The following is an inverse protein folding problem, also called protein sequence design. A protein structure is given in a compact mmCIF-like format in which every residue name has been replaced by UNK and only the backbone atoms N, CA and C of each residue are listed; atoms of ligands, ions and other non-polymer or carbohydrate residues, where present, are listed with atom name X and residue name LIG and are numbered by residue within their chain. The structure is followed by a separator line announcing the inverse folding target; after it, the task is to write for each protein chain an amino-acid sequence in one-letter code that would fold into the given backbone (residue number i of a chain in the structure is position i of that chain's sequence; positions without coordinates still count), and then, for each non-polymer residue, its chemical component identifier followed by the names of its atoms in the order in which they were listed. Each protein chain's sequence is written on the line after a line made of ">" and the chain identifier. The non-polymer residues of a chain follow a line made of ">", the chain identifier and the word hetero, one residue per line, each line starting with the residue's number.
data_IF_287963852699
#
_entry.id   IF_287963852699
#
_cell.length_a   1.000
_cell.length_b   1.000
_cell.length_c   1.000
_cell.angle_alpha   90.00
_cell.angle_beta   90.00
_cell.angle_gamma   90.00
#
_symmetry.space_group_name_H-M   'P 1'
#
loop_
_entity.id
_entity.type
_entity.pdbx_description
1 polymer ?
#
# COMPACT_ATOMS: atom_id res chain seq x y z
N UNK A 1 -24.54 -3.10 20.53
CA UNK A 1 -23.91 -4.46 20.82
C UNK A 1 -22.76 -5.49 20.04
N UNK A 2 -23.72 -5.89 18.65
CA UNK A 2 -23.50 -6.61 17.61
C UNK A 2 -22.52 -6.46 16.57
N UNK A 3 -22.46 -4.43 16.48
CA UNK A 3 -21.04 -3.99 15.67
C UNK A 3 -19.40 -4.25 16.74
N UNK A 4 -19.96 -3.72 18.00
CA UNK A 4 -18.71 -4.35 18.51
C UNK A 4 -17.86 -5.77 18.76
N UNK A 5 -18.45 -6.61 18.78
CA UNK A 5 -18.74 -8.03 18.59
C UNK A 5 -17.92 -8.42 17.10
N UNK A 6 -18.22 -7.74 15.53
CA UNK A 6 -18.24 -7.39 14.55
C UNK A 6 -16.65 -7.18 14.59
N UNK A 7 -16.71 -6.06 15.15
CA UNK A 7 -15.21 -5.67 14.34
C UNK A 7 -14.11 -6.24 15.78
N UNK A 8 -14.24 -7.14 16.79
CA UNK A 8 -13.31 -7.74 17.17
C UNK A 8 -12.98 -9.41 16.77
N UNK A 9 -13.66 -9.43 14.98
CA UNK A 9 -13.43 -10.93 14.92
C UNK A 9 -12.70 -10.97 13.44
N UNK A 10 -12.71 -9.73 13.25
CA UNK A 10 -12.08 -9.16 11.66
C UNK A 10 -10.48 -8.60 12.10
N UNK A 11 -9.90 -9.09 10.37
CA UNK A 11 -8.10 -8.51 10.45
C UNK A 11 -8.31 -7.05 10.80
N UNK A 12 -8.54 -6.47 11.91
CA UNK A 12 -7.80 -5.39 12.20
C UNK A 12 -6.59 -4.92 11.73
N UNK A 13 -5.55 -5.48 11.29
CA UNK A 13 -4.35 -4.71 10.87
C UNK A 13 -4.36 -4.94 9.35
N UNK A 14 -5.06 -5.79 8.61
CA UNK A 14 -4.90 -5.34 7.40
C UNK A 14 -5.42 -4.06 6.72
N UNK A 15 -7.04 -4.00 7.50
CA UNK A 15 -7.95 -3.10 7.31
C UNK A 15 -6.58 -1.42 7.28
N UNK A 16 -6.11 -1.30 8.89
CA UNK A 16 -5.32 -0.32 9.80
C UNK A 16 -3.90 0.28 8.55
N UNK A 17 -3.64 -1.03 8.06
CA UNK A 17 -2.70 -0.81 7.45
C UNK A 17 -2.23 -0.18 6.21
N UNK A 18 -3.85 -0.15 5.53
CA UNK A 18 -4.30 0.45 4.36
C UNK A 18 -4.27 2.01 4.47
N UNK A 19 -5.16 2.70 5.81
CA UNK A 19 -5.36 3.99 5.85
C UNK A 19 -4.32 5.10 5.31
N UNK A 20 -2.73 4.54 5.95
CA UNK A 20 -1.63 5.53 5.61
C UNK A 20 -1.09 5.80 3.88
N UNK A 21 -2.35 4.88 2.94
CA UNK A 21 -1.93 5.16 1.77
C UNK A 21 -2.32 6.71 1.35
N UNK A 22 -3.35 7.37 1.64
CA UNK A 22 -3.98 8.44 1.93
C UNK A 22 -3.03 9.60 1.70
N UNK A 23 -2.03 9.59 2.22
CA UNK A 23 -0.80 10.75 2.32
C UNK A 23 -0.35 10.34 1.89
N UNK A 24 0.40 9.49 0.85
CA UNK A 24 1.12 9.71 -0.57
C UNK A 24 0.28 10.11 -1.60
N UNK A 25 -1.16 9.86 -1.30
CA UNK A 25 -2.34 9.88 -2.73
C UNK A 25 -2.20 11.55 -2.57
N UNK A 26 -2.49 12.00 -1.20
CA UNK A 26 -2.72 13.82 -0.77
C UNK A 26 -1.68 14.38 -1.25
N UNK A 27 -0.31 14.01 -1.05
CA UNK A 27 1.09 14.51 -1.49
C UNK A 27 0.93 14.46 -3.28
N UNK A 28 0.59 13.35 -3.88
CA UNK A 28 0.59 13.06 -5.09
C UNK A 28 0.00 13.81 -5.58
N UNK A 29 -1.22 14.78 -5.67
CA UNK A 29 -2.23 15.67 -6.09
C UNK A 29 -1.45 17.12 -5.96
N UNK A 30 -1.02 17.29 -5.00
CA UNK A 30 -0.09 18.49 -4.40
C UNK A 30 0.96 18.69 -5.71
N UNK A 31 1.84 17.98 -5.92
CA UNK A 31 2.56 17.97 -6.63
C UNK A 31 2.15 17.47 -8.11
N UNK A 32 1.08 17.56 -8.72
CA UNK A 32 0.54 17.47 -9.65
C UNK A 32 0.36 16.21 -10.56
N UNK A 33 0.73 15.33 -9.85
CA UNK A 33 0.73 13.50 -10.13
C UNK A 33 -0.73 12.90 -9.94
N UNK A 34 -1.48 13.56 -10.68
CA UNK A 34 -3.20 13.43 -10.38
C UNK A 34 -3.35 12.01 -10.79
N UNK A 35 -2.74 11.61 -12.38
CA UNK A 35 -2.84 9.81 -12.30
C UNK A 35 -2.27 9.05 -11.03
N UNK A 36 -1.27 9.38 -10.65
CA UNK A 36 -0.82 8.63 -9.66
C UNK A 36 -1.56 8.46 -8.26
N UNK A 37 -2.01 9.63 -7.58
CA UNK A 37 -2.68 10.09 -6.68
C UNK A 37 -3.77 9.66 -6.88
N UNK A 38 -5.05 9.46 -7.92
CA UNK A 38 -5.54 8.42 -8.12
C UNK A 38 -5.85 6.80 -8.49
N UNK A 39 -4.67 6.64 -8.80
CA UNK A 39 -4.35 4.78 -8.37
C UNK A 39 -3.72 4.59 -6.97
N UNK A 40 -3.40 5.06 -6.62
CA UNK A 40 -3.07 4.82 -5.17
C UNK A 40 -4.08 5.20 -3.82
N UNK A 41 -5.28 6.45 -4.18
CA UNK A 41 -6.76 6.13 -3.67
C UNK A 41 -7.05 5.22 -3.49
N UNK A 42 -7.58 5.04 -5.18
CA UNK A 42 -8.54 3.57 -5.69
C UNK A 42 -7.74 2.33 -4.97
N UNK A 43 -6.31 2.05 -5.19
CA UNK A 43 -5.80 0.70 -4.46
C UNK A 43 -6.28 0.60 -3.13
N UNK A 44 -5.80 2.07 -2.48
CA UNK A 44 -6.37 2.06 -0.85
C UNK A 44 -7.76 1.84 -0.54
N UNK A 45 -8.57 2.46 -1.56
CA UNK A 45 -10.01 2.42 -1.44
C UNK A 45 -10.75 0.71 -1.35
N UNK A 46 -10.18 0.44 -2.54
CA UNK A 46 -10.08 -1.16 -3.04
C UNK A 46 -9.86 -1.95 -1.63
N UNK A 47 -8.84 -1.91 -1.27
CA UNK A 47 -8.38 -3.28 -0.25
C UNK A 47 -8.75 -3.15 1.23
N UNK A 48 -9.04 -1.36 1.37
CA UNK A 48 -10.06 -1.14 2.53
C UNK A 48 -11.32 -1.87 2.50
N UNK A 49 -11.97 -1.92 1.53
CA UNK A 49 -13.13 -2.43 0.74
C UNK A 49 -13.06 -3.73 1.18
N UNK A 50 -12.36 -4.29 0.61
CA UNK A 50 -11.62 -5.85 -0.05
C UNK A 50 -12.06 -6.58 1.83
N UNK A 51 -10.90 -6.07 2.59
CA UNK A 51 -10.59 -6.79 3.81
C UNK A 51 -12.04 -6.13 4.63
N UNK A 52 -12.67 -5.33 4.67
CA UNK A 52 -13.94 -4.98 5.55
C UNK A 52 -14.94 -5.95 4.89
N UNK A 53 -15.15 -6.38 4.25
CA UNK A 53 -16.12 -7.06 3.35
C UNK A 53 -16.27 -8.51 3.08
N UNK A 54 -14.54 -9.35 2.82
CA UNK A 54 -14.00 -10.84 2.42
C UNK A 54 -14.80 -10.88 1.40
N UNK A 55 -15.13 -10.27 0.61
CA UNK A 55 -15.16 -10.46 -1.05
C UNK A 55 -14.48 -10.50 -1.99
N UNK A 56 -14.60 -12.04 -2.04
CA UNK A 56 -13.73 -12.38 -2.85
C UNK A 56 -13.49 -12.08 -4.17
N UNK A 57 -14.29 -11.55 -4.77
CA UNK A 57 -14.25 -11.51 -6.16
C UNK A 57 -13.44 -9.91 -6.51
N UNK A 58 -13.31 -9.37 -5.12
CA UNK A 58 -12.24 -7.84 -5.32
C UNK A 58 -11.18 -8.51 -4.80
N UNK A 59 -10.29 -9.59 -4.57
CA UNK A 59 -9.59 -9.97 -4.20
C UNK A 59 -8.31 -9.77 -5.79
N UNK A 60 -9.24 -10.12 -6.83
CA UNK A 60 -8.49 -10.05 -8.49
C UNK A 60 -7.97 -8.98 -8.49
N UNK A 61 -8.85 -7.78 -8.05
CA UNK A 61 -8.71 -6.49 -8.66
C UNK A 61 -8.02 -5.69 -8.01
N UNK A 62 -8.40 -5.63 -6.44
CA UNK A 62 -7.32 -5.21 -5.26
C UNK A 62 -5.70 -5.65 -5.76
N UNK A 63 -4.96 -6.88 -5.93
CA UNK A 63 -3.99 -7.22 -5.94
C UNK A 63 -3.09 -7.01 -7.62
N UNK A 64 -4.42 -6.29 -8.75
CA UNK A 64 -3.96 -6.11 -10.10
C UNK A 64 -3.55 -4.29 -9.71
N UNK A 65 -4.29 -3.46 -8.75
CA UNK A 65 -4.34 -1.84 -8.39
C UNK A 65 -2.87 -2.20 -7.10
N UNK A 66 -2.81 -3.31 -6.35
CA UNK A 66 -1.49 -2.96 -5.75
C UNK A 66 -0.12 -3.58 -7.17
N UNK A 67 -0.43 -3.97 -7.84
CA UNK A 67 1.02 -4.01 -8.81
C UNK A 67 1.41 -3.21 -9.68
N UNK A 68 -0.28 -2.54 -10.17
CA UNK A 68 -0.62 -1.13 -10.75
C UNK A 68 0.17 -0.01 -10.13
N UNK A 69 0.22 -0.12 -8.51
CA UNK A 69 1.11 0.99 -8.06
C UNK A 69 1.97 0.82 -8.15
N UNK A 70 2.73 -0.39 -8.00
CA UNK A 70 4.12 -0.75 -7.74
C UNK A 70 5.13 -0.38 -9.45
N UNK A 71 4.42 -0.54 -10.45
CA UNK A 71 4.51 -0.50 -11.82
C UNK A 71 4.92 1.16 -11.53
N UNK A 72 3.62 2.15 -11.26
CA UNK A 72 3.37 3.39 -11.45
C UNK A 72 5.15 3.75 -10.42
N UNK A 73 4.96 3.21 -9.37
CA UNK A 73 6.41 3.37 -8.10
C UNK A 73 7.56 3.72 -9.28
N UNK A 74 7.74 2.23 -9.48
CA UNK A 74 9.29 2.44 -10.69
C UNK A 74 9.30 3.64 -11.52
N UNK A 75 7.85 3.33 -12.14
CA UNK A 75 8.15 5.29 -12.97
C UNK A 75 8.04 7.04 -12.76
N UNK A 76 7.38 6.83 -11.51
CA UNK A 76 8.05 7.63 -10.96
C UNK A 76 9.93 7.89 -10.39
N UNK A 77 9.96 7.14 -9.55
CA UNK A 77 11.33 7.63 -9.47
C UNK A 77 12.04 7.18 -10.75
N UNK A 78 12.04 6.57 -12.26
CA UNK A 78 12.39 7.05 -13.31
C UNK A 78 12.83 8.79 -13.66
N UNK A 79 10.92 8.64 -13.79
CA UNK A 79 11.06 10.16 -13.86
C UNK A 79 11.81 11.30 -12.83
N UNK A 80 11.63 10.92 -11.60
CA UNK A 80 12.58 11.76 -10.43
C UNK A 80 14.20 11.07 -10.43
N UNK A 81 15.04 10.82 -11.71
CA UNK A 81 16.46 10.20 -11.97
C UNK A 81 16.49 9.94 -10.79
N UNK A 82 15.92 8.64 -10.15
CA UNK A 82 16.37 8.24 -8.96
C UNK A 82 17.30 8.62 -7.70
N UNK A 83 16.65 10.12 -7.54
CA UNK A 83 16.92 11.60 -6.60
C UNK A 83 17.12 10.82 -4.98
N UNK A 84 18.62 10.90 -4.39
CA UNK A 84 18.48 10.96 -3.19
C UNK A 84 18.27 11.96 -2.19
N UNK A 85 18.00 11.27 -0.78
CA UNK A 85 18.09 10.12 -0.53
C UNK A 85 16.82 9.37 -0.69
N UNK A 86 15.79 9.40 -1.27
CA UNK A 86 14.59 8.89 -1.44
C UNK A 86 14.83 7.60 -1.93
N UNK A 87 15.75 7.43 -2.95
CA UNK A 87 15.38 6.20 -3.97
C UNK A 87 16.58 5.57 -3.08
N UNK A 88 17.20 5.39 -2.08
CA UNK A 88 18.35 4.54 -0.98
C UNK A 88 16.77 4.11 -0.37
N UNK A 89 15.75 5.09 0.31
CA UNK A 89 15.06 4.40 1.52
C UNK A 89 14.11 3.41 1.18
N UNK A 90 13.70 3.79 -0.33
CA UNK A 90 12.76 3.44 -0.74
C UNK A 90 13.53 2.08 -1.28
N UNK A 91 14.49 1.53 -1.83
CA UNK A 91 15.32 0.46 -1.92
C UNK A 91 15.47 -0.41 -0.77
N UNK A 92 15.88 0.23 0.70
CA UNK A 92 15.76 -0.61 1.81
C UNK A 92 14.44 -1.29 1.73
N UNK A 93 13.20 -0.30 1.95
CA UNK A 93 11.98 -0.67 2.38
C UNK A 93 11.50 -1.87 1.32
N UNK A 94 12.09 -1.94 0.45
CA UNK A 94 11.42 -2.82 -0.96
C UNK A 94 11.98 -4.55 -0.48
N UNK A 95 13.57 -4.12 0.06
CA UNK A 95 13.90 -5.47 0.82
C UNK A 95 13.08 -6.05 1.70
N UNK A 96 12.58 -4.95 2.78
CA UNK A 96 12.01 -5.15 4.16
C UNK A 96 10.32 -5.92 3.90
N UNK A 97 9.78 -5.13 2.36
CA UNK A 97 8.69 -5.81 2.39
C UNK A 97 8.62 -6.81 1.86
N UNK A 98 9.87 -7.54 0.67
CA UNK A 98 9.76 -7.89 0.50
C UNK A 98 10.22 -9.79 1.19
N UNK A 99 10.74 -9.35 2.52
CA UNK A 99 10.59 -10.29 3.87
C UNK A 99 9.29 -10.59 4.16
N UNK A 100 8.56 -9.87 4.23
CA UNK A 100 7.33 -9.85 4.83
C UNK A 100 6.55 -10.62 3.91
N UNK A 101 6.25 -10.50 2.76
CA UNK A 101 5.75 -10.89 1.69
C UNK A 101 5.78 -12.40 1.44
N UNK A 102 7.60 -12.70 1.30
CA UNK A 102 7.49 -14.05 1.44
C UNK A 102 7.25 -15.19 2.87
N UNK A 103 7.43 -14.56 3.70
CA UNK A 103 7.48 -15.19 5.17
C UNK A 103 5.67 -14.95 5.91
N UNK A 104 4.73 -14.53 5.57
CA UNK A 104 3.40 -14.58 5.64
C UNK A 104 2.48 -15.37 5.22
N UNK A 105 2.80 -16.72 4.97
CA UNK A 105 2.56 -17.34 3.91
C UNK A 105 1.42 -18.29 5.57
N UNK A 106 1.75 -18.11 6.52
CA UNK A 106 1.29 -18.90 7.74
C UNK A 106 1.21 -18.15 9.13
N UNK A 107 0.64 -18.81 10.29
CA UNK A 107 -0.35 -18.49 11.07
C UNK A 107 0.09 -16.97 11.93
N UNK A 108 0.58 -16.16 10.70
CA UNK A 108 0.55 -14.45 11.15
C UNK A 108 0.44 -13.68 10.45
N UNK A 109 -0.51 -14.23 8.75
CA UNK A 109 -0.76 -13.50 7.84
C UNK A 109 -1.16 -12.25 8.12
N UNK A 110 -1.91 -11.73 8.69
CA UNK A 110 -2.39 -10.73 8.83
C UNK A 110 -1.01 -9.16 9.11
N UNK A 111 -0.52 -10.16 10.35
CA UNK A 111 0.62 -9.00 11.05
C UNK A 111 1.79 -8.37 9.73
N UNK A 112 2.21 -10.15 9.32
CA UNK A 112 3.15 -9.82 8.42
C UNK A 112 2.41 -9.12 7.01
N UNK A 113 1.46 -9.49 6.32
CA UNK A 113 0.53 -8.44 4.91
C UNK A 113 0.67 -7.62 6.04
N UNK A 114 -0.44 -6.85 6.86
CA UNK A 114 0.29 -5.65 7.13
C UNK A 114 1.17 -4.79 7.37
N UNK A 115 2.39 -5.42 7.67
CA UNK A 115 4.24 -5.26 7.52
C UNK A 115 4.32 -4.40 6.26
N UNK A 116 3.56 -5.47 5.36
CA UNK A 116 3.76 -5.04 3.81
C UNK A 116 3.31 -4.01 3.28
N UNK A 117 1.63 -3.76 3.61
CA UNK A 117 1.55 -2.25 3.44
C UNK A 117 2.25 -1.38 4.18
N UNK A 118 2.45 -1.37 5.22
CA UNK A 118 3.46 -0.42 5.97
C UNK A 118 4.46 0.27 5.06
N UNK A 119 5.31 -1.03 4.67
CA UNK A 119 6.53 -0.81 3.92
C UNK A 119 5.88 -0.18 2.62
N UNK A 120 5.29 -0.86 2.30
CA UNK A 120 4.66 -0.53 0.98
C UNK A 120 3.90 1.09 0.67
N UNK A 121 3.65 1.79 1.65
CA UNK A 121 3.39 3.10 2.36
C UNK A 121 4.48 3.48 1.85
N UNK A 122 5.79 3.49 2.85
CA UNK A 122 6.86 4.52 2.62
C UNK A 122 7.55 4.16 0.95
N UNK A 123 7.48 3.18 0.66
CA UNK A 123 8.11 3.16 -0.52
C UNK A 123 7.20 4.31 -1.33
N UNK A 124 5.52 4.21 -1.37
CA UNK A 124 5.25 5.13 -2.39
C UNK A 124 5.59 6.91 -1.54
N UNK A 125 5.54 6.80 -0.85
CA UNK A 125 5.91 8.03 -0.07
C UNK A 125 6.90 8.81 -0.65
N UNK A 126 8.45 7.87 -0.66
CA UNK A 126 9.40 7.94 -1.03
C UNK A 126 9.61 8.53 -2.80
N UNK A 127 8.54 7.85 -3.50
CA UNK A 127 8.58 8.13 -4.89
C UNK A 127 7.57 9.40 -4.56
N UNK A 128 6.70 9.58 -4.45
CA UNK A 128 6.49 11.12 -4.67
C UNK A 128 7.06 11.95 -3.94
N UNK A 129 7.94 11.70 -2.90
CA UNK A 129 8.56 12.84 -2.32
C UNK A 129 10.25 13.13 -3.17
N UNK A 130 10.90 12.33 -4.35
CA UNK A 130 11.56 12.56 -4.84
C UNK A 130 11.30 13.51 -6.18
N UNK A 131 9.78 13.10 -6.99
CA UNK A 131 9.27 13.70 -7.91
C UNK A 131 9.34 15.28 -7.58
#
# INVERSE_FOLDING_TARGET
>A
MKLIKYLSNKDVIPIWSNVPFYIPAGLAFTKGLWAYGILIALAASVSLYYHLTDERELKRLDKFLAYSVIAANLYILYLAKFKLPYFTIALVFVGIAFYFFLTGKEHKYDVYHGMWHLCSVVITLMCVLAY
#
